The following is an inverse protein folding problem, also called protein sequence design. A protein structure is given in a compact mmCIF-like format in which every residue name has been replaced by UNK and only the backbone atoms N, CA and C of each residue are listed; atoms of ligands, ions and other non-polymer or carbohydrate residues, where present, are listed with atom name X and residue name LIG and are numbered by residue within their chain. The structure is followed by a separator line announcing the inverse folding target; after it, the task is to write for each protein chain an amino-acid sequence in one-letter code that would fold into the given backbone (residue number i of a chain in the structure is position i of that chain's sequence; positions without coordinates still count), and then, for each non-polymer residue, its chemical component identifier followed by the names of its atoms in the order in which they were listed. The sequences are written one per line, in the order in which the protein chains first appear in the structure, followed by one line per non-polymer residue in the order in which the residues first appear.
data_IF_381279923671
#
_entry.id   IF_381279923671
#
_cell.length_a   1.000
_cell.length_b   1.000
_cell.length_c   1.000
_cell.angle_alpha   90.00
_cell.angle_beta   90.00
_cell.angle_gamma   90.00
#
_symmetry.space_group_name_H-M   'P 1'
#
loop_
_entity.id
_entity.type
_entity.pdbx_description
1 polymer ?
#
# COMPACT_ATOMS: atom_id res chain seq x y z
N UNK A 1 16.77 6.84 -10.51
CA UNK A 1 16.28 7.23 -9.53
C UNK A 1 15.42 9.03 -9.64
N UNK A 2 14.20 9.23 -9.17
CA UNK A 2 14.03 10.47 -8.98
C UNK A 2 13.69 11.69 -7.85
N UNK A 3 13.77 12.41 -7.28
CA UNK A 3 13.73 13.56 -6.56
C UNK A 3 12.36 13.61 -6.38
N UNK A 4 11.03 13.86 -5.68
CA UNK A 4 10.02 15.24 -5.87
C UNK A 4 10.16 15.92 -5.46
N UNK A 5 9.94 17.37 -5.83
CA UNK A 5 9.87 18.59 -5.50
C UNK A 5 8.26 18.93 -5.67
N UNK A 6 7.54 18.36 -6.02
CA UNK A 6 5.91 18.74 -5.56
C UNK A 6 4.76 17.57 -6.08
N UNK A 7 3.98 17.70 -5.81
CA UNK A 7 2.98 16.94 -6.59
C UNK A 7 3.38 16.16 -8.22
N UNK A 8 3.39 16.96 -9.22
CA UNK A 8 3.27 16.79 -10.60
C UNK A 8 5.01 17.11 -10.78
N UNK A 9 5.87 17.60 -10.12
CA UNK A 9 7.20 18.18 -10.32
C UNK A 9 8.83 17.42 -9.31
N UNK A 10 9.77 17.12 -10.22
CA UNK A 10 10.98 16.16 -9.93
C UNK A 10 11.85 16.59 -10.70
N UNK A 11 13.17 16.02 -10.43
CA UNK A 11 14.20 15.58 -10.64
C UNK A 11 14.11 14.43 -11.34
N UNK A 12 14.42 14.03 -12.63
CA UNK A 12 14.87 12.97 -12.73
C UNK A 12 16.41 12.75 -13.02
N UNK A 13 16.79 11.72 -12.69
CA UNK A 13 18.70 11.46 -13.11
C UNK A 13 18.43 10.88 -14.61
N UNK A 14 19.38 10.69 -15.68
CA UNK A 14 19.61 10.37 -16.83
C UNK A 14 18.96 8.56 -16.62
N UNK A 15 18.99 8.28 -17.55
CA UNK A 15 17.96 6.81 -17.56
C UNK A 15 19.67 6.22 -17.13
N UNK A 16 21.06 6.02 -17.34
CA UNK A 16 21.93 5.43 -17.11
C UNK A 16 22.49 5.30 -15.71
N UNK A 17 22.26 6.93 -15.02
CA UNK A 17 22.35 6.94 -13.91
C UNK A 17 21.38 6.32 -13.06
N UNK A 18 20.55 5.98 -13.11
CA UNK A 18 19.03 5.61 -12.57
C UNK A 18 19.63 4.26 -12.41
N UNK A 19 19.63 3.61 -13.69
CA UNK A 19 19.90 2.05 -13.85
C UNK A 19 21.51 1.43 -12.89
N UNK A 20 21.98 2.40 -12.83
CA UNK A 20 23.35 2.08 -12.19
C UNK A 20 23.03 2.18 -10.18
N UNK A 21 22.19 3.65 -10.08
CA UNK A 21 21.50 3.90 -8.61
C UNK A 21 20.97 2.21 -8.11
N UNK A 22 19.93 2.11 -9.10
CA UNK A 22 18.77 0.63 -8.93
C UNK A 22 20.02 -0.70 -8.59
N UNK A 23 21.21 -1.09 -9.66
CA UNK A 23 21.59 -1.97 -9.55
C UNK A 23 23.03 -1.61 -7.85
N UNK A 24 23.31 -0.78 -7.58
CA UNK A 24 24.18 -0.29 -6.43
C UNK A 24 22.95 -1.02 -5.23
N UNK A 25 22.04 -0.26 -5.27
CA UNK A 25 20.96 -0.28 -4.03
C UNK A 25 20.37 -1.98 -3.58
N UNK A 26 20.36 -2.39 -4.99
CA UNK A 26 19.79 -3.60 -5.05
C UNK A 26 20.64 -4.36 -4.71
N UNK A 27 22.11 -4.69 -4.72
CA UNK A 27 23.25 -4.96 -4.42
C UNK A 27 23.33 -5.23 -2.75
N UNK A 28 22.67 -3.95 -2.50
CA UNK A 28 23.26 -3.77 -0.91
C UNK A 28 22.13 -3.88 0.06
N UNK A 29 20.73 -3.99 -0.47
CA UNK A 29 19.61 -4.68 0.06
C UNK A 29 19.71 -6.08 0.07
N UNK A 30 19.73 -6.48 -0.93
CA UNK A 30 20.90 -8.14 -0.55
C UNK A 30 21.72 -8.69 0.23
N UNK A 31 22.82 -7.74 0.42
CA UNK A 31 23.76 -7.85 1.40
C UNK A 31 23.49 -7.59 2.94
N UNK A 32 22.35 -6.90 3.15
CA UNK A 32 21.76 -6.89 4.30
C UNK A 32 20.41 -7.46 4.64
N UNK A 33 19.76 -8.19 3.92
CA UNK A 33 18.33 -8.96 4.20
C UNK A 33 19.28 -10.57 4.70
N UNK A 34 20.77 -10.87 4.36
CA UNK A 34 20.85 -12.46 4.15
C UNK A 34 20.85 -12.42 5.91
N UNK A 35 21.28 -11.14 7.23
CA UNK A 35 20.67 -11.10 8.14
C UNK A 35 19.43 -11.14 9.03
N UNK A 36 18.58 -10.08 8.26
CA UNK A 36 16.93 -10.35 8.43
C UNK A 36 16.11 -10.98 8.36
N UNK A 37 16.15 -12.77 7.39
CA UNK A 37 15.29 -13.12 7.15
C UNK A 37 14.18 -13.89 8.33
N UNK A 38 15.19 -13.91 9.38
CA UNK A 38 14.66 -14.92 10.69
C UNK A 38 13.70 -14.00 11.38
N UNK A 39 13.51 -12.68 11.34
CA UNK A 39 12.67 -11.32 11.66
C UNK A 39 10.95 -11.75 11.46
N UNK A 40 11.31 -11.38 10.09
CA UNK A 40 10.16 -11.69 9.09
C UNK A 40 9.27 -12.78 9.44
N UNK A 41 10.08 -14.01 9.29
CA UNK A 41 9.36 -15.29 9.32
C UNK A 41 8.23 -15.35 10.95
N UNK A 42 8.65 -14.49 11.92
CA UNK A 42 8.17 -13.91 13.24
C UNK A 42 6.97 -13.51 13.30
N UNK A 43 6.75 -12.67 12.46
CA UNK A 43 5.57 -11.53 12.50
C UNK A 43 4.58 -12.31 12.22
N UNK A 44 4.00 -12.80 13.45
CA UNK A 44 2.42 -13.10 13.89
C UNK A 44 1.57 -13.53 13.12
N UNK A 45 0.84 -14.31 13.37
CA UNK A 45 -0.88 -15.10 12.74
C UNK A 45 -1.56 -14.23 13.44
N UNK A 46 -1.68 -13.05 13.78
CA UNK A 46 -2.32 -11.92 14.25
C UNK A 46 -3.21 -11.52 13.54
N UNK A 47 -4.90 -11.61 13.59
CA UNK A 47 -6.05 -10.26 12.97
C UNK A 47 -5.12 -9.42 12.23
N UNK A 48 -5.26 -8.95 11.54
CA UNK A 48 -5.01 -7.48 10.98
C UNK A 48 -5.84 -5.93 10.90
N UNK A 49 -6.00 -5.60 11.69
CA UNK A 49 -6.97 -4.47 11.37
C UNK A 49 -6.41 -3.48 10.64
N UNK A 50 -6.94 -2.77 9.36
CA UNK A 50 -6.59 -1.67 8.06
C UNK A 50 -7.52 -1.33 8.38
N UNK A 51 -7.21 0.37 8.42
CA UNK A 51 -7.85 1.56 8.18
C UNK A 51 -7.55 2.39 6.79
N UNK A 52 -8.87 2.74 6.60
CA UNK A 52 -8.47 2.95 5.40
C UNK A 52 -9.48 4.48 5.15
N UNK A 53 -8.61 5.52 4.42
CA UNK A 53 -9.42 6.63 4.48
C UNK A 53 -9.50 7.37 2.88
N UNK A 54 -10.30 7.27 2.19
CA UNK A 54 -10.93 7.49 1.66
C UNK A 54 -10.60 9.55 0.76
N UNK A 55 -11.19 9.44 -0.29
CA UNK A 55 -11.27 10.94 -0.80
C UNK A 55 -12.26 11.69 -0.66
N UNK A 56 -13.61 11.28 -0.76
CA UNK A 56 -14.58 11.61 -0.42
C UNK A 56 -15.57 10.65 -0.08
N UNK A 57 -16.84 11.27 0.76
CA UNK A 57 -17.47 10.36 1.09
C UNK A 57 -18.39 9.62 0.18
N UNK A 58 -18.81 9.91 -1.05
CA UNK A 58 -18.96 9.01 -1.71
C UNK A 58 -18.38 7.44 -2.10
N UNK A 59 -17.31 7.39 -1.75
CA UNK A 59 -16.88 6.02 -1.85
C UNK A 59 -16.38 5.28 -0.89
N UNK A 60 -16.21 6.26 0.29
CA UNK A 60 -17.13 5.63 1.87
C UNK A 60 -18.43 4.52 1.55
N UNK A 61 -19.38 5.46 1.20
CA UNK A 61 -20.44 4.76 0.91
C UNK A 61 -20.83 3.30 -0.40
N UNK A 62 -19.85 3.76 -1.35
CA UNK A 62 -19.97 2.56 -2.03
C UNK A 62 -18.91 1.44 -1.52
N UNK A 63 -18.06 1.27 -0.97
CA UNK A 63 -16.82 0.55 0.05
C UNK A 63 -17.86 -0.21 1.11
N UNK A 64 -18.68 0.62 1.73
CA UNK A 64 -19.78 0.20 3.02
C UNK A 64 -20.66 -1.00 2.41
N UNK A 65 -21.04 -1.06 0.84
CA UNK A 65 -21.60 -2.04 0.53
C UNK A 65 -20.95 -3.49 0.67
N UNK A 66 -19.84 -3.68 0.74
CA UNK A 66 -18.83 -4.93 1.05
C UNK A 66 -19.26 -5.11 2.69
N UNK A 67 -19.72 -6.07 3.07
CA UNK A 67 -20.35 -6.21 4.50
C UNK A 67 -19.45 -6.39 5.74
N UNK A 68 -18.60 -6.58 5.16
CA UNK A 68 -16.74 -6.79 6.31
C UNK A 68 -16.29 -5.51 6.70
N UNK A 69 -16.62 -3.99 5.79
CA UNK A 69 -16.01 -3.20 6.09
C UNK A 69 -16.87 -2.36 6.84
N UNK A 70 -16.42 -1.51 8.41
CA UNK A 70 -17.22 -0.51 8.73
C UNK A 70 -17.48 0.71 8.84
N UNK A 71 -17.41 1.60 9.35
CA UNK A 71 -17.89 2.97 8.89
C UNK A 71 -16.96 3.54 9.86
N UNK A 72 -15.95 3.90 10.02
CA UNK A 72 -15.75 4.98 11.21
C UNK A 72 -15.98 6.30 11.30
N UNK A 73 -15.85 7.18 9.86
CA UNK A 73 -16.44 8.22 10.02
C UNK A 73 -16.66 8.49 8.65
N UNK A 74 -17.26 10.08 8.43
CA UNK A 74 -17.87 10.41 7.06
C UNK A 74 -16.57 10.23 5.86
N UNK A 75 -14.75 9.57 5.91
CA UNK A 75 -14.46 9.47 5.53
C UNK A 75 -13.45 7.96 5.51
N UNK A 76 -13.36 7.73 6.62
CA UNK A 76 -12.51 6.18 7.08
C UNK A 76 -13.40 5.17 7.60
N UNK A 77 -13.19 3.94 7.16
CA UNK A 77 -13.73 2.68 7.25
C UNK A 77 -12.19 1.94 7.79
N UNK A 78 -13.19 0.75 8.59
CA UNK A 78 -11.79 0.18 8.81
C UNK A 78 -12.27 -1.84 8.45
N UNK A 79 -11.62 -2.71 8.58
CA UNK A 79 -11.55 -4.07 8.33
C UNK A 79 -10.81 -4.97 9.27
N UNK A 80 -11.39 -6.24 9.67
CA UNK A 80 -10.21 -7.35 9.80
C UNK A 80 -10.23 -8.24 9.24
N UNK A 81 -8.61 -8.59 8.81
CA UNK A 81 -8.28 -9.67 7.71
C UNK A 81 -7.44 -10.26 8.28
N UNK A 82 -7.94 -11.63 8.10
CA UNK A 82 -6.66 -12.72 8.68
C UNK A 82 -5.64 -12.99 8.36
N UNK A 83 -5.07 -12.16 7.78
CA UNK A 83 -3.71 -12.13 6.60
C UNK A 83 -3.45 -10.65 5.86
N UNK A 84 -2.09 -10.04 5.82
CA UNK A 84 -1.53 -9.53 5.03
C UNK A 84 -1.89 -9.60 3.28
N UNK A 85 -1.84 -11.06 2.77
CA UNK A 85 -2.71 -10.92 1.44
C UNK A 85 -3.99 -10.28 1.19
N UNK A 86 -4.72 -11.00 2.17
CA UNK A 86 -6.38 -10.56 2.15
C UNK A 86 -6.75 -9.15 2.22
N UNK A 87 -5.83 -8.47 3.31
CA UNK A 87 -5.88 -6.64 3.30
C UNK A 87 -5.49 -6.41 1.50
N UNK A 88 -4.82 -7.20 1.45
CA UNK A 88 -4.12 -6.14 0.05
C UNK A 88 -5.46 -6.42 -1.27
N UNK A 89 -5.85 -8.17 -0.98
CA UNK A 89 -6.87 -8.18 -1.96
C UNK A 89 -8.01 -7.33 -1.74
N UNK A 90 -8.75 -7.45 -0.49
CA UNK A 90 -9.70 -6.41 -0.34
C UNK A 90 -9.30 -4.87 -0.66
N UNK A 91 -8.24 -4.57 -0.44
CA UNK A 91 -7.82 -3.10 -1.18
C UNK A 91 -7.99 -2.89 -2.64
N UNK A 92 -7.36 -3.61 -3.11
CA UNK A 92 -7.37 -3.94 -4.61
C UNK A 92 -9.00 -3.94 -5.15
N UNK A 93 -9.94 -4.80 -4.59
CA UNK A 93 -11.07 -4.90 -5.07
C UNK A 93 -11.46 -3.56 -4.27
N UNK A 94 -11.64 -2.51 -3.35
CA UNK A 94 -12.00 -1.39 -3.46
C UNK A 94 -11.50 -0.31 -4.34
N UNK A 95 -10.03 -0.49 -4.86
CA UNK A 95 -9.57 0.31 -5.94
C UNK A 95 -10.47 -0.27 -7.24
N UNK A 96 -10.57 -1.55 -7.46
CA UNK A 96 -11.91 -1.83 -8.85
C UNK A 96 -13.12 -0.78 -8.44
N UNK A 97 -13.77 -0.98 -7.41
CA UNK A 97 -15.14 -0.46 -7.01
C UNK A 97 -15.04 1.17 -7.31
N UNK A 98 -13.72 1.44 -6.95
CA UNK A 98 -13.86 3.12 -7.18
C UNK A 98 -13.89 3.41 -8.36
N UNK A 99 -13.98 2.84 -9.78
CA UNK A 99 -13.72 3.04 -10.81
C UNK A 99 -15.20 3.61 -11.42
N UNK A 100 -16.73 2.96 -10.51
CA UNK A 100 -18.35 3.08 -10.49
C UNK A 100 -18.36 5.17 -10.69
N UNK A 101 -17.72 5.78 -9.72
CA UNK A 101 -18.00 6.75 -9.34
C UNK A 101 -16.67 8.28 -10.14
N UNK A 102 -16.16 7.69 -11.00
CA UNK A 102 -15.37 8.26 -11.46
C UNK A 102 -15.71 8.89 -12.95
#
# INVERSE_FOLDING_TARGET
MKTAHGYSSGITETPVSACEAIQRAAREAMAAAAGAEHAHRRASLSEHRCELRVQITAFADLFCQWPTLERLDAVTLAFDAPSVEHVVRTLNCLSAMSFMLR
#
